data_IF_304912817743
#
_entry.id   IF_304912817743
#
_cell.length_a   1.000
_cell.length_b   1.000
_cell.length_c   1.000
_cell.angle_alpha   90.00
_cell.angle_beta   90.00
_cell.angle_gamma   90.00
#
_symmetry.space_group_name_H-M   'P 1'
#
loop_
_entity.id
_entity.type
_entity.pdbx_description
1 polymer ?
#
# COMPACT_ATOMS: atom_id res chain seq x y z
N UNK A 1 11.44 -12.22 23.09
CA UNK A 1 11.60 -10.84 21.60
C UNK A 1 10.75 -9.82 21.54
N UNK A 2 11.22 -8.90 20.64
CA UNK A 2 10.55 -7.99 20.93
C UNK A 2 10.26 -7.08 19.45
N UNK A 3 9.09 -7.41 18.81
CA UNK A 3 9.31 -6.98 17.21
C UNK A 3 9.39 -5.58 17.12
N UNK A 4 9.56 -4.68 16.83
CA UNK A 4 9.52 -3.07 16.53
C UNK A 4 8.96 -2.64 15.08
N UNK A 5 9.03 -3.37 14.17
CA UNK A 5 8.26 -3.16 12.98
C UNK A 5 8.37 -3.77 12.06
N UNK A 6 7.83 -4.09 10.60
CA UNK A 6 7.89 -4.49 9.54
C UNK A 6 9.11 -3.22 9.30
N UNK A 7 9.79 -4.56 8.18
CA UNK A 7 11.11 -3.66 7.37
C UNK A 7 10.58 -3.29 5.59
N UNK A 8 10.34 -4.71 5.57
CA UNK A 8 9.86 -4.93 3.92
C UNK A 8 9.03 -5.86 3.83
N UNK A 9 8.49 -6.34 3.10
CA UNK A 9 7.59 -7.17 2.69
C UNK A 9 7.51 -7.43 1.18
N UNK A 10 7.41 -8.92 0.41
CA UNK A 10 7.27 -9.28 -0.56
C UNK A 10 6.45 -9.61 -1.46
N UNK A 11 6.06 -8.82 -2.62
CA UNK A 11 4.82 -8.91 -3.67
C UNK A 11 5.66 -10.00 -4.91
N UNK A 12 4.78 -10.78 -4.97
CA UNK A 12 4.78 -11.68 -6.25
C UNK A 12 4.10 -11.42 -7.37
N UNK A 13 4.50 -10.80 -8.15
CA UNK A 13 3.28 -10.00 -9.43
C UNK A 13 3.99 -10.78 -10.94
N UNK A 14 2.62 -10.28 -11.44
CA UNK A 14 2.62 -10.69 -12.94
C UNK A 14 4.28 -10.40 -14.08
N UNK A 15 3.93 -9.28 -13.86
CA UNK A 15 4.68 -8.23 -14.50
C UNK A 15 5.81 -7.29 -13.85
N UNK A 16 6.77 -7.22 -12.82
CA UNK A 16 7.67 -6.50 -12.31
C UNK A 16 7.83 -5.23 -12.54
N UNK A 17 7.79 -4.87 -14.56
CA UNK A 17 8.23 -3.57 -15.13
C UNK A 17 6.47 -2.76 -15.21
N UNK A 18 5.29 -3.79 -14.94
CA UNK A 18 4.11 -3.08 -15.32
C UNK A 18 4.03 -2.39 -13.52
N UNK A 19 4.28 -3.30 -12.19
CA UNK A 19 3.91 -2.96 -11.04
C UNK A 19 4.72 -1.76 -10.43
N UNK A 20 6.31 -1.80 -11.32
CA UNK A 20 6.93 -0.56 -10.80
C UNK A 20 6.46 0.70 -11.91
N UNK A 21 6.10 0.53 -12.98
CA UNK A 21 5.10 1.72 -13.36
C UNK A 21 3.93 2.42 -12.59
N UNK A 22 2.83 1.05 -12.14
CA UNK A 22 1.94 1.46 -11.18
C UNK A 22 2.05 2.43 -10.16
N UNK A 23 3.42 1.23 -9.42
CA UNK A 23 3.56 2.00 -7.76
C UNK A 23 4.30 3.53 -8.07
N UNK A 24 5.33 3.48 -9.23
CA UNK A 24 6.23 5.05 -9.14
C UNK A 24 4.78 6.15 -9.70
N UNK A 25 4.21 5.82 -10.54
CA UNK A 25 3.03 6.49 -10.84
C UNK A 25 2.00 6.86 -10.29
N UNK A 26 1.22 6.15 -9.66
CA UNK A 26 0.45 5.92 -8.81
C UNK A 26 0.51 6.36 -7.12
N UNK A 27 1.62 5.98 -6.69
CA UNK A 27 1.98 5.91 -5.20
C UNK A 27 2.81 6.77 -5.12
N UNK A 28 3.99 6.95 -6.06
CA UNK A 28 5.24 8.36 -5.86
C UNK A 28 6.38 7.33 -5.09
N UNK A 29 5.87 5.72 -5.05
CA UNK A 29 7.23 5.09 -4.39
C UNK A 29 8.08 5.30 -5.66
N UNK A 30 9.39 4.96 -5.06
CA UNK A 30 11.13 5.06 -5.83
C UNK A 30 11.37 3.43 -6.24
N UNK A 31 11.38 2.88 -7.37
CA UNK A 31 11.69 1.94 -7.95
C UNK A 31 13.38 2.17 -7.48
N UNK A 32 13.83 1.24 -7.59
CA UNK A 32 15.15 1.17 -6.84
C UNK A 32 16.20 -0.94 -7.24
N UNK A 33 16.84 -0.70 -7.88
CA UNK A 33 17.14 -1.86 -8.31
C UNK A 33 18.51 -2.72 -7.01
N UNK A 34 18.43 -4.19 -6.78
CA UNK A 34 19.42 -3.74 -5.76
C UNK A 34 19.85 -5.75 -6.34
N UNK A 35 20.62 -6.14 -5.66
CA UNK A 35 21.53 -7.70 -5.68
C UNK A 35 20.98 -8.62 -7.02
N UNK A 36 21.53 -8.34 -7.61
CA UNK A 36 21.58 -9.42 -9.57
C UNK A 36 20.25 -9.08 -9.79
N UNK A 37 19.61 -7.56 -9.88
CA UNK A 37 18.62 -7.06 -10.80
C UNK A 37 17.32 -7.26 -10.58
N UNK A 38 17.06 -7.70 -9.40
CA UNK A 38 15.73 -7.26 -8.00
C UNK A 38 15.67 -6.01 -8.37
N UNK A 39 14.11 -6.10 -8.28
CA UNK A 39 13.94 -4.40 -8.01
C UNK A 39 12.79 -4.44 -6.84
N UNK A 40 12.78 -3.30 -5.93
CA UNK A 40 11.99 -2.99 -4.97
C UNK A 40 11.28 -1.56 -5.72
N UNK A 41 9.95 -0.85 -4.10
CA UNK A 41 9.39 0.10 -4.51
C UNK A 41 9.90 0.47 -3.17
N UNK A 42 10.36 1.79 -2.94
CA UNK A 42 10.98 2.67 -1.72
C UNK A 42 9.88 3.33 -1.17
N UNK A 43 9.69 3.54 -0.34
CA UNK A 43 9.13 4.60 0.36
C UNK A 43 9.09 4.78 2.08
N UNK A 44 9.14 5.85 2.31
CA UNK A 44 9.60 6.39 3.64
C UNK A 44 10.72 5.75 4.11
N UNK A 45 11.01 4.83 5.06
CA UNK A 45 11.45 3.78 5.97
C UNK A 45 11.33 2.60 5.89
N UNK A 46 10.53 1.88 5.00
CA UNK A 46 10.60 0.42 4.36
C UNK A 46 10.50 0.48 2.81
N UNK A 47 10.22 -0.73 2.36
CA UNK A 47 10.11 -1.11 0.99
C UNK A 47 8.81 -2.46 0.51
N UNK A 48 9.00 -2.28 -0.72
CA UNK A 48 8.30 -3.66 -1.26
C UNK A 48 9.11 -4.37 -1.79
N UNK A 49 9.26 -5.41 -1.37
CA UNK A 49 10.86 -6.35 -2.36
C UNK A 49 9.69 -6.91 -3.91
N UNK A 50 9.97 -7.30 -5.26
CA UNK A 50 9.14 -7.19 -5.93
C UNK A 50 9.90 -8.72 -6.14
N UNK A 51 8.92 -9.89 -6.59
CA UNK A 51 9.29 -11.10 -7.37
C UNK A 51 8.04 -11.52 -9.03
N UNK A 52 8.91 -11.83 -9.57
CA UNK A 52 8.66 -12.45 -10.72
C UNK A 52 7.78 -13.63 -10.56
N UNK A 53 6.61 -13.95 -10.94
CA UNK A 53 5.69 -14.45 -10.88
C UNK A 53 6.40 -15.90 -11.42
N UNK A 54 6.95 -16.99 -11.45
CA UNK A 54 7.50 -18.41 -11.78
C UNK A 54 8.87 -18.50 -11.56
N UNK A 55 9.70 -16.89 -11.14
CA UNK A 55 11.07 -16.79 -11.03
C UNK A 55 11.61 -16.11 -9.55
N UNK A 56 10.86 -16.79 -9.01
CA UNK A 56 10.98 -15.82 -7.66
C UNK A 56 12.46 -16.33 -6.73
N UNK A 57 13.07 -15.56 -5.90
CA UNK A 57 13.96 -15.58 -5.34
C UNK A 57 14.10 -16.57 -4.22
N UNK A 58 15.05 -17.39 -3.67
CA UNK A 58 14.55 -17.88 -2.59
C UNK A 58 15.73 -17.87 -1.86
N UNK A 59 15.24 -17.86 -0.51
CA UNK A 59 13.87 -18.56 0.00
C UNK A 59 12.85 -17.21 -0.87
N UNK A 60 11.42 -17.72 -0.53
CA UNK A 60 9.95 -17.18 -0.78
C UNK A 60 9.12 -17.83 -0.06
N UNK A 61 7.86 -17.31 -0.22
CA UNK A 61 6.44 -17.78 0.32
C UNK A 61 6.26 -19.42 -0.24
N UNK A 62 5.89 -19.87 0.80
CA UNK A 62 5.40 -21.20 -0.21
C UNK A 62 4.22 -21.47 -1.27
N UNK A 63 3.51 -20.28 -0.94
CA UNK A 63 2.18 -20.13 -1.91
C UNK A 63 2.57 -18.35 -2.86
N UNK A 64 3.22 -18.47 -3.38
CA UNK A 64 3.34 -16.94 -3.71
C UNK A 64 2.54 -16.46 -5.03
N UNK A 65 1.49 -15.98 -4.79
CA UNK A 65 0.77 -15.70 -5.68
C UNK A 65 0.54 -14.24 -6.06
N UNK A 66 0.31 -13.96 -7.34
CA UNK A 66 -0.21 -12.15 -7.48
C UNK A 66 -1.67 -12.20 -7.17
N UNK A 67 -2.24 -10.70 -6.89
CA UNK A 67 -3.16 -10.74 -6.52
C UNK A 67 -3.99 -11.41 -5.31
N UNK A 68 -3.26 -11.54 -4.20
CA UNK A 68 -3.11 -12.14 -2.86
C UNK A 68 -3.08 -10.83 -1.78
N UNK A 69 -2.52 -9.97 -1.87
CA UNK A 69 -2.28 -9.23 -0.97
C UNK A 69 -3.21 -8.08 -0.48
N UNK A 70 -3.44 -7.57 0.55
CA UNK A 70 -4.21 -6.92 0.95
C UNK A 70 -3.23 -5.63 1.94
N UNK A 71 -3.28 -4.87 1.43
CA UNK A 71 -2.15 -3.61 2.21
C UNK A 71 -2.89 -2.31 2.75
N UNK A 72 -2.25 -1.75 3.56
CA UNK A 72 -3.20 -0.29 3.71
C UNK A 72 -1.41 -0.02 4.05
N UNK A 73 -1.89 1.70 3.57
CA UNK A 73 -0.83 2.64 3.40
C UNK A 73 -1.06 3.45 4.40
N UNK A 74 -0.07 4.42 5.09
CA UNK A 74 -0.56 5.94 5.56
C UNK A 74 0.28 7.14 4.54
N UNK A 75 -0.76 7.80 4.61
CA UNK A 75 -0.18 9.25 4.15
C UNK A 75 -0.15 10.37 4.44
N UNK A 76 0.22 11.42 4.89
CA UNK A 76 -0.63 12.42 5.39
C UNK A 76 -0.98 13.40 4.11
N UNK A 77 -1.00 13.35 2.74
CA UNK A 77 -1.28 13.85 1.87
C UNK A 77 -3.07 13.90 1.94
N UNK A 78 -3.98 14.80 2.10
CA UNK A 78 -5.45 14.75 2.36
C UNK A 78 -6.31 14.15 1.61
N UNK A 79 -6.84 13.33 2.19
CA UNK A 79 -7.83 12.17 1.57
C UNK A 79 -8.17 12.48 0.42
N UNK A 80 -9.04 14.26 0.34
CA UNK A 80 -9.63 14.18 -1.12
C UNK A 80 -8.55 14.45 -1.80
N UNK A 81 -7.47 14.59 -1.64
CA UNK A 81 -6.41 14.94 -2.61
C UNK A 81 -5.85 13.47 -3.42
N UNK A 82 -6.35 12.33 -2.41
CA UNK A 82 -5.61 11.60 -2.81
C UNK A 82 -6.93 10.67 -3.92
N UNK A 83 -7.69 10.92 -3.80
CA UNK A 83 -9.47 10.48 -4.66
C UNK A 83 -9.34 11.16 -5.31
N UNK A 84 -8.54 12.70 -5.47
CA UNK A 84 -8.62 13.12 -7.15
C UNK A 84 -7.53 13.11 -7.29
N UNK A 85 -6.15 12.40 -6.84
CA UNK A 85 -4.73 11.88 -8.21
C UNK A 85 -5.08 10.29 -8.24
N UNK A 86 -5.78 9.77 -7.51
CA UNK A 86 -6.08 8.53 -7.87
C UNK A 86 -7.31 8.29 -9.19
N UNK A 87 -7.62 9.78 -9.68
CA UNK A 87 -8.73 9.84 -10.44
C UNK A 87 -7.84 10.10 -11.73
N UNK A 88 -7.05 11.10 -11.39
CA UNK A 88 -6.20 11.67 -12.45
C UNK A 88 -5.39 10.71 -12.95
N UNK A 89 -5.09 9.54 -12.29
CA UNK A 89 -4.29 8.79 -12.98
C UNK A 89 -5.73 7.48 -13.63
N UNK A 90 -6.49 7.99 -13.61
CA UNK A 90 -7.44 7.11 -14.14
C UNK A 90 -7.58 5.52 -13.13
N UNK A 91 -7.06 5.37 -12.37
CA UNK A 91 -7.26 4.93 -10.90
C UNK A 91 -8.98 4.61 -10.37
N UNK A 92 -10.26 3.56 -10.47
CA UNK A 92 -11.04 3.51 -10.15
C UNK A 92 -11.15 3.25 -8.67
N UNK A 93 -11.97 3.95 -8.06
CA UNK A 93 -11.70 3.77 -6.62
C UNK A 93 -12.52 3.11 -6.20
N UNK A 94 -12.42 1.88 -5.48
CA UNK A 94 -13.64 0.77 -5.39
C UNK A 94 -14.51 1.28 -3.89
N UNK A 95 -13.56 1.63 -3.01
CA UNK A 95 -15.08 2.32 -1.96
C UNK A 95 -13.91 3.39 -1.09
N UNK A 96 -14.50 4.55 -0.60
CA UNK A 96 -14.19 5.29 0.39
C UNK A 96 -14.47 6.84 -0.65
N UNK A 97 -13.99 7.95 0.12
CA UNK A 97 -13.52 8.04 1.96
C UNK A 97 -14.59 6.85 2.97
N UNK A 98 -14.25 6.08 3.86
CA UNK A 98 -14.78 5.24 4.81
C UNK A 98 -14.04 5.34 6.14
N UNK A 99 -14.33 5.72 7.10
CA UNK A 99 -13.47 5.04 8.09
C UNK A 99 -13.51 3.33 8.49
N UNK A 100 -12.14 3.80 9.16
CA UNK A 100 -11.63 2.21 9.28
C UNK A 100 -10.75 2.67 10.71
N UNK A 101 -10.45 1.12 11.05
CA UNK A 101 -9.57 0.99 12.67
C UNK A 101 -8.10 0.93 11.88
N UNK A 102 -7.29 2.02 12.23
CA UNK A 102 -6.03 1.51 11.83
C UNK A 102 -5.11 0.84 13.51
N UNK A 103 -4.05 1.14 13.09
CA UNK A 103 -3.06 0.02 14.36
C UNK A 103 -3.59 1.08 15.56
N UNK A 104 -2.85 2.39 15.20
CA UNK A 104 -3.17 3.52 16.59
C UNK A 104 -4.12 4.42 16.75
N UNK A 105 -5.20 3.70 15.79
CA UNK A 105 -6.75 4.98 15.96
C UNK A 105 -7.40 4.53 14.76
N UNK A 106 -8.24 5.57 14.70
CA UNK A 106 -9.38 5.83 13.19
C UNK A 106 -8.33 6.19 12.41
N UNK A 107 -8.92 6.30 11.00
CA UNK A 107 -8.60 5.98 9.66
C UNK A 107 -9.22 6.70 8.64
N UNK A 108 -9.00 7.14 7.79
CA UNK A 108 -10.08 7.77 7.01
C UNK A 108 -9.45 6.97 5.63
N UNK A 109 -10.41 6.21 4.43
CA UNK A 109 -9.83 5.17 4.12
C UNK A 109 -9.82 5.18 2.66
N UNK A 110 -9.28 5.32 1.44
CA UNK A 110 -10.03 4.82 -0.03
C UNK A 110 -9.46 3.75 -0.56
N UNK A 111 -9.93 2.97 -1.22
CA UNK A 111 -9.83 1.34 -1.75
C UNK A 111 -9.68 1.09 -2.98
N UNK A 112 -8.38 0.28 -3.68
CA UNK A 112 -8.12 0.57 -5.16
C UNK A 112 -7.32 -0.74 -5.67
N UNK A 113 -7.24 -1.10 -6.86
CA UNK A 113 -6.54 -2.19 -7.05
C UNK A 113 -5.13 -1.93 -7.35
N UNK A 114 -4.13 -2.85 -7.54
CA UNK A 114 -2.96 -2.64 -8.35
C UNK A 114 -3.33 -3.28 -9.60
N UNK A 115 -1.81 -3.48 -10.83
CA UNK A 115 -2.21 -4.35 -11.66
C UNK A 115 -2.70 -5.91 -11.69
N UNK A 116 -2.17 -6.60 -10.46
CA UNK A 116 -2.47 -7.83 -10.08
C UNK A 116 -3.88 -8.21 -9.40
N UNK A 117 -4.41 -6.52 -9.18
CA UNK A 117 -5.62 -6.91 -8.59
C UNK A 117 -5.32 -7.19 -7.36
N UNK A 118 -4.27 -6.66 -6.54
CA UNK A 118 -4.19 -6.53 -5.15
C UNK A 118 -5.05 -5.46 -4.79
N UNK A 119 -5.50 -5.86 -3.30
CA UNK A 119 -6.46 -4.63 -2.71
C UNK A 119 -5.57 -3.59 -1.78
N UNK A 120 -5.42 -2.38 -2.57
CA UNK A 120 -4.70 -0.93 -1.74
C UNK A 120 -5.91 -0.63 -0.88
N UNK A 121 -5.10 -0.15 -0.08
CA UNK A 121 -5.98 0.71 1.12
C UNK A 121 -4.98 1.83 1.63
N UNK A 122 -5.39 3.07 0.89
CA UNK A 122 -4.45 4.43 1.26
C UNK A 122 -5.82 5.33 2.40
N UNK A 123 -4.73 5.96 3.48
CA UNK A 123 -5.40 6.53 4.68
C UNK A 123 -4.58 7.46 5.31
N UNK A 124 -5.42 8.33 5.82
CA UNK A 124 -4.84 9.18 6.72
C UNK A 124 -5.26 8.55 7.96
N UNK A 125 -4.79 8.77 9.06
CA UNK A 125 -5.07 8.86 10.50
C UNK A 125 -6.03 10.44 10.80
N UNK A 126 -6.44 10.04 11.63
CA UNK A 126 -7.53 11.35 11.99
C UNK A 126 -7.31 12.17 12.75
N UNK A 127 -7.01 13.18 12.66
CA UNK A 127 -6.26 14.33 13.57
C UNK A 127 -7.05 14.28 15.19
N UNK A 128 -6.70 14.65 16.30
CA UNK A 128 -6.98 14.86 17.40
C UNK A 128 -8.24 15.76 17.61
N UNK A 129 -8.30 16.72 16.57
CA UNK A 129 -8.99 17.64 16.83
C UNK A 129 -10.13 17.59 15.93
N UNK A 130 -10.38 16.55 15.40
CA UNK A 130 -11.34 15.78 14.38
C UNK A 130 -12.22 14.54 14.59
N UNK A 131 -11.54 14.53 15.91
CA UNK A 131 -12.05 13.69 16.82
C UNK A 131 -13.24 13.39 17.23
N UNK A 132 -14.64 12.86 17.16
CA UNK A 132 -15.73 13.17 17.41
C UNK A 132 -16.51 13.30 19.60
N UNK A 133 -16.83 14.06 19.78
CA UNK A 133 -16.65 14.37 21.24
C UNK A 133 -16.31 13.04 22.29
N UNK A 134 -16.24 13.05 23.26
CA UNK A 134 -15.74 12.11 24.30
C UNK A 134 -16.79 10.53 23.98
N UNK A 135 -18.20 11.17 24.29
CA UNK A 135 -18.94 10.45 24.07
C UNK A 135 -19.70 9.39 23.17
N UNK A 136 -18.81 10.05 21.72
CA UNK A 136 -18.95 9.05 20.99
C UNK A 136 -17.72 8.15 20.60
N UNK A 137 -18.64 6.43 20.02
CA UNK A 137 -17.74 5.74 19.99
C UNK A 137 -16.26 5.47 18.87
N UNK A 138 -15.24 5.05 19.31
CA UNK A 138 -13.82 5.25 18.03
C UNK A 138 -13.92 3.89 17.55
N UNK A 139 -14.01 3.92 16.46
CA UNK A 139 -13.95 2.81 15.46
C UNK A 139 -12.20 2.12 15.84
#
# INVERSE_FOLDING_TARGET
MQIARIDHLVLTVADVAASCDFYSRVLNMQVVAFGGGRKALSFGRQKINLHQSGKEFEPKAERPTPGSADICLITETPINQVVGHLRACGIHVLDGPVPRTGAIGPIISVYFRDPDSNLIEVSNYVEAESIVPADSPRQ
#
